data_IF_970599156152
#
_entry.id   IF_970599156152
#
_cell.length_a   1.000
_cell.length_b   1.000
_cell.length_c   1.000
_cell.angle_alpha   90.00
_cell.angle_beta   90.00
_cell.angle_gamma   90.00
#
_symmetry.space_group_name_H-M   'P 1'
#
loop_
_entity.id
_entity.type
_entity.pdbx_description
1 polymer ?
#
# COMPACT_ATOMS: atom_id res chain seq x y z
N UNK A 1 -27.12 -29.28 43.51
CA UNK A 1 -26.69 -28.12 42.52
C UNK A 1 -25.59 -28.00 41.88
N UNK A 2 -25.44 -28.06 40.79
CA UNK A 2 -24.20 -28.26 39.67
C UNK A 2 -23.92 -27.01 38.88
N UNK A 3 -22.58 -26.64 39.36
CA UNK A 3 -22.04 -25.01 38.98
C UNK A 3 -22.00 -25.00 37.51
N UNK A 4 -22.28 -23.84 36.71
CA UNK A 4 -22.06 -23.68 35.62
C UNK A 4 -20.61 -24.01 35.03
N UNK A 5 -20.22 -24.15 33.82
CA UNK A 5 -18.77 -25.02 33.56
C UNK A 5 -18.78 -23.67 32.56
N UNK A 6 -17.80 -22.66 33.12
CA UNK A 6 -17.26 -21.46 32.36
C UNK A 6 -16.35 -22.41 31.38
N UNK A 7 -16.97 -22.15 29.78
CA UNK A 7 -15.66 -22.75 28.83
C UNK A 7 -14.84 -21.81 28.48
N UNK A 8 -14.11 -21.37 28.09
CA UNK A 8 -13.04 -20.36 27.36
C UNK A 8 -13.43 -19.86 26.41
N UNK A 9 -14.67 -18.93 25.48
CA UNK A 9 -14.17 -18.43 24.52
C UNK A 9 -13.22 -18.07 24.50
N UNK A 10 -12.03 -19.71 23.42
CA UNK A 10 -10.80 -19.02 22.83
C UNK A 10 -10.91 -18.02 21.36
N UNK A 11 -11.05 -16.74 21.48
CA UNK A 11 -11.46 -15.71 20.89
C UNK A 11 -9.53 -15.87 20.01
N UNK A 12 -9.76 -17.47 19.02
CA UNK A 12 -8.74 -17.17 17.96
C UNK A 12 -8.99 -15.83 16.97
N UNK A 13 -8.07 -15.32 17.19
CA UNK A 13 -7.85 -13.98 16.38
C UNK A 13 -7.38 -14.41 15.13
N UNK A 14 -7.84 -13.91 13.99
CA UNK A 14 -7.98 -14.57 12.51
C UNK A 14 -6.64 -13.70 11.72
N UNK A 15 -5.45 -15.11 12.23
CA UNK A 15 -3.94 -14.95 11.69
C UNK A 15 -4.13 -13.94 10.20
N UNK A 16 -5.23 -13.38 9.82
CA UNK A 16 -5.45 -12.73 8.64
C UNK A 16 -5.66 -11.10 8.26
N UNK A 17 -4.89 -10.90 9.14
CA UNK A 17 -4.79 -9.31 9.34
C UNK A 17 -3.25 -9.20 7.83
N UNK A 18 -2.59 -9.47 8.09
CA UNK A 18 -1.17 -9.08 7.03
C UNK A 18 -1.44 -9.13 5.73
N UNK A 19 -1.55 -10.30 5.39
CA UNK A 19 -1.82 -10.89 3.91
C UNK A 19 -2.84 -9.95 2.84
N UNK A 20 -4.05 -9.59 4.01
CA UNK A 20 -5.19 -8.54 2.97
C UNK A 20 -4.67 -7.52 2.67
N UNK A 21 -3.79 -7.05 4.02
CA UNK A 21 -3.24 -5.16 4.24
C UNK A 21 -2.56 -4.83 2.55
N UNK A 22 -1.33 -6.17 2.22
CA UNK A 22 -0.83 -5.50 1.27
C UNK A 22 -1.56 -5.59 -0.33
N UNK A 23 -2.36 -6.73 -0.21
CA UNK A 23 -3.14 -6.55 -1.60
C UNK A 23 -3.86 -5.58 -1.80
N UNK A 24 -4.81 -4.88 -0.19
CA UNK A 24 -5.06 -3.52 -0.72
C UNK A 24 -4.64 -1.97 -0.76
N UNK A 25 -2.96 -2.40 -0.73
CA UNK A 25 -2.18 -1.40 -1.03
C UNK A 25 -1.58 -1.77 -2.68
N UNK A 26 -1.72 -2.94 -2.78
CA UNK A 26 -1.34 -3.21 -4.79
C UNK A 26 -2.32 -2.82 -5.38
N UNK A 27 -4.05 -2.87 -4.80
CA UNK A 27 -4.68 -2.84 -5.35
C UNK A 27 -4.90 -0.95 -5.50
N UNK A 28 -4.64 -0.13 -4.59
CA UNK A 28 -4.71 1.12 -4.40
C UNK A 28 -3.77 2.08 -5.53
N UNK A 29 -2.54 1.35 -5.90
CA UNK A 29 -1.86 1.60 -6.46
C UNK A 29 -2.15 1.46 -7.55
N UNK A 30 -2.85 0.49 -8.11
CA UNK A 30 -3.50 -0.20 -9.79
C UNK A 30 -4.69 1.23 -9.61
N UNK A 31 -5.14 1.26 -9.00
CA UNK A 31 -6.41 2.67 -8.72
C UNK A 31 -5.93 3.68 -9.07
N UNK A 32 -4.63 4.07 -8.50
CA UNK A 32 -3.79 5.32 -8.53
C UNK A 32 -3.61 5.35 -10.16
N UNK A 33 -2.78 4.49 -10.71
CA UNK A 33 -2.22 4.52 -12.44
C UNK A 33 -3.42 4.53 -13.00
N UNK A 34 -4.61 4.15 -12.99
CA UNK A 34 -5.91 4.25 -13.61
C UNK A 34 -5.94 5.60 -13.79
N UNK A 35 -6.59 6.13 -12.26
CA UNK A 35 -6.48 7.79 -12.96
C UNK A 35 -5.65 8.71 -13.11
N UNK A 36 -4.38 8.21 -12.76
CA UNK A 36 -3.10 9.10 -14.01
C UNK A 36 -3.49 8.93 -15.34
N UNK A 37 -4.11 7.60 -16.07
CA UNK A 37 -4.44 7.35 -17.11
C UNK A 37 -5.30 8.48 -17.88
N UNK A 38 -6.09 8.32 -17.22
CA UNK A 38 -7.44 9.45 -17.21
C UNK A 38 -7.21 10.53 -17.33
N UNK A 39 -6.70 11.44 -16.65
CA UNK A 39 -5.78 12.45 -16.03
C UNK A 39 -5.07 13.05 -17.38
N UNK A 40 -4.36 12.27 -17.91
CA UNK A 40 -3.40 12.25 -18.91
C UNK A 40 -4.52 12.11 -20.56
N UNK A 41 -5.34 11.32 -20.63
CA UNK A 41 -6.50 11.24 -21.37
C UNK A 41 -7.49 12.74 -21.70
N UNK A 42 -7.54 13.43 -20.61
CA UNK A 42 -7.98 14.29 -20.31
C UNK A 42 -7.45 15.40 -20.69
N UNK A 43 -6.35 15.64 -20.15
CA UNK A 43 -5.29 17.07 -21.18
C UNK A 43 -4.87 16.82 -21.94
N UNK A 44 -4.58 15.68 -22.94
CA UNK A 44 -4.73 15.54 -24.21
C UNK A 44 -6.00 16.17 -25.07
N UNK A 45 -7.35 15.96 -24.21
CA UNK A 45 -8.20 16.22 -25.02
C UNK A 45 -8.96 17.68 -25.15
N UNK A 46 -7.98 18.34 -23.86
CA UNK A 46 -8.03 19.72 -23.17
C UNK A 46 -9.73 19.88 -22.09
N UNK A 47 -10.06 18.46 -22.22
CA UNK A 47 -11.21 18.20 -21.08
C UNK A 47 -10.81 18.84 -19.92
N UNK A 48 -10.49 19.66 -19.24
CA UNK A 48 -10.47 20.17 -18.05
C UNK A 48 -11.58 19.76 -16.44
N UNK A 49 -12.53 19.51 -17.41
CA UNK A 49 -13.74 19.06 -16.45
C UNK A 49 -13.32 17.76 -15.87
N UNK A 50 -13.60 16.82 -16.47
CA UNK A 50 -12.80 15.51 -16.45
C UNK A 50 -11.31 15.57 -16.19
N UNK A 51 -10.68 16.46 -16.33
CA UNK A 51 -9.34 16.35 -15.54
C UNK A 51 -9.21 16.33 -13.84
N UNK A 52 -10.27 17.74 -13.88
CA UNK A 52 -10.55 18.16 -12.25
C UNK A 52 -11.27 16.86 -11.61
N UNK A 53 -12.27 16.10 -12.12
CA UNK A 53 -12.89 14.93 -11.03
C UNK A 53 -12.02 13.76 -11.09
N UNK A 54 -10.92 13.53 -12.33
CA UNK A 54 -10.12 12.41 -12.16
C UNK A 54 -8.89 12.90 -11.01
N UNK A 55 -8.51 14.36 -10.87
CA UNK A 55 -7.45 14.52 -9.78
C UNK A 55 -7.82 14.39 -8.54
N UNK A 56 -9.06 15.09 -7.91
CA UNK A 56 -9.46 14.63 -7.08
C UNK A 56 -10.04 13.41 -6.57
N UNK A 57 -10.33 12.77 -7.21
CA UNK A 57 -10.25 11.18 -7.30
C UNK A 57 -9.14 10.43 -6.51
N UNK A 58 -8.05 11.00 -7.47
CA UNK A 58 -6.34 10.20 -7.26
C UNK A 58 -5.98 11.07 -5.77
N UNK A 59 -6.07 12.32 -5.53
CA UNK A 59 -5.71 12.46 -4.49
C UNK A 59 -6.38 12.04 -3.33
N UNK A 60 -8.40 11.92 -3.24
CA UNK A 60 -8.36 11.31 -2.21
C UNK A 60 -7.72 9.58 -1.95
N UNK A 61 -7.61 8.61 -3.12
CA UNK A 61 -7.65 7.74 -2.82
C UNK A 61 -5.53 7.62 -2.39
N UNK A 62 -5.01 8.86 -2.58
CA UNK A 62 -3.95 8.41 -2.57
C UNK A 62 -3.57 8.67 -0.89
N UNK A 63 -4.34 9.72 -0.67
CA UNK A 63 -4.23 10.16 0.88
C UNK A 63 -5.13 9.03 1.83
N UNK A 64 -6.01 7.87 1.39
CA UNK A 64 -6.82 6.84 2.14
C UNK A 64 -5.30 6.35 2.21
N UNK A 65 -4.65 5.86 1.30
CA UNK A 65 -3.64 4.83 1.06
C UNK A 65 -2.58 4.99 2.07
N UNK A 66 -2.15 6.38 2.36
CA UNK A 66 -0.95 6.99 3.25
C UNK A 66 -1.52 7.47 4.45
N UNK A 67 -2.86 7.47 5.26
CA UNK A 67 -3.40 6.99 6.33
C UNK A 67 -3.30 5.26 6.78
N UNK A 68 -2.97 4.68 5.86
CA UNK A 68 -2.99 3.35 6.08
C UNK A 68 -1.56 2.69 6.48
N UNK A 69 -0.48 3.58 5.78
CA UNK A 69 0.71 3.33 6.32
C UNK A 69 1.05 3.54 7.42
N UNK A 70 0.63 3.75 8.52
CA UNK A 70 0.77 3.59 10.03
C UNK A 70 0.22 2.26 10.81
N UNK A 71 -0.59 1.85 10.03
CA UNK A 71 -1.49 0.71 10.69
C UNK A 71 -0.42 -0.64 10.50
N UNK A 72 0.51 -0.82 9.34
CA UNK A 72 1.09 -1.85 8.76
C UNK A 72 2.51 -2.23 8.95
N UNK A 73 2.73 -0.99 9.28
CA UNK A 73 4.72 -0.61 9.11
C UNK A 73 5.32 -0.43 10.22
N UNK A 74 6.51 -1.00 10.36
CA UNK A 74 7.71 -0.54 11.41
C UNK A 74 8.17 1.15 11.16
N UNK A 75 8.30 1.84 12.07
CA UNK A 75 8.87 3.10 12.07
C UNK A 75 9.84 3.78 11.19
N UNK A 76 10.73 2.79 10.83
CA UNK A 76 11.61 3.37 9.58
C UNK A 76 11.60 3.24 8.36
N UNK A 77 10.88 2.33 8.31
CA UNK A 77 10.44 1.90 6.78
C UNK A 77 8.67 3.40 6.26
N UNK A 78 8.31 3.48 7.46
CA UNK A 78 7.02 4.33 7.07
C UNK A 78 7.95 5.66 6.52
N UNK A 79 8.92 6.21 6.91
CA UNK A 79 9.41 7.36 6.67
C UNK A 79 9.78 7.88 4.97
N UNK A 80 9.85 6.32 4.12
CA UNK A 80 10.33 6.87 2.86
C UNK A 80 9.10 6.68 2.18
N UNK A 81 8.20 5.48 2.63
CA UNK A 81 6.65 5.71 1.81
C UNK A 81 5.83 6.66 2.18
N UNK A 82 5.77 7.37 3.49
CA UNK A 82 5.07 9.09 3.49
C UNK A 82 5.87 9.95 3.10
N UNK A 83 7.11 10.23 2.57
CA UNK A 83 7.98 10.82 1.69
C UNK A 83 6.95 10.68 0.25
N UNK A 84 7.37 9.59 -0.57
CA UNK A 84 6.83 8.80 -1.77
C UNK A 84 5.46 9.30 -1.84
N UNK A 85 4.21 8.69 -0.97
CA UNK A 85 2.94 9.36 -0.77
C UNK A 85 2.81 11.30 -1.14
N UNK A 86 3.51 12.05 0.14
CA UNK A 86 3.70 12.82 0.36
C UNK A 86 3.80 14.31 -1.03
N UNK A 87 4.97 12.97 -1.98
CA UNK A 87 5.66 14.09 -3.16
C UNK A 87 4.45 13.71 -3.94
N UNK A 88 4.36 12.66 -4.08
CA UNK A 88 2.93 12.15 -5.49
C UNK A 88 2.01 13.40 -5.11
N UNK A 89 1.46 13.12 -3.59
CA UNK A 89 0.08 14.74 -3.50
C UNK A 89 0.88 16.10 -4.52
N UNK A 90 2.07 16.60 -4.27
CA UNK A 90 2.72 17.71 -4.15
C UNK A 90 2.27 17.76 -5.73
N UNK A 91 3.26 16.51 -6.56
CA UNK A 91 3.14 16.83 -7.40
C UNK A 91 1.42 16.67 -8.59
N UNK A 92 0.22 15.80 -7.99
CA UNK A 92 -0.65 15.90 -8.46
C UNK A 92 -1.13 17.63 -8.51
N UNK A 93 -0.89 18.02 -7.26
CA UNK A 93 -1.38 19.16 -7.26
C UNK A 93 -0.95 20.45 -8.04
N UNK A 94 0.49 19.97 -8.02
CA UNK A 94 1.05 20.80 -9.58
C UNK A 94 0.66 20.89 -10.66
N UNK A 95 0.48 19.45 -11.28
CA UNK A 95 -0.36 19.04 -12.56
C UNK A 95 -1.49 19.89 -12.86
N UNK A 96 -2.04 19.61 -11.19
CA UNK A 96 -4.12 20.25 -11.42
C UNK A 96 -3.73 21.95 -11.77
N UNK A 97 -3.08 22.11 -11.30
CA UNK A 97 -2.80 23.66 -11.38
C UNK A 97 -2.11 24.49 -12.67
N UNK A 98 -1.10 23.68 -13.32
CA UNK A 98 -0.46 24.03 -14.72
C UNK A 98 -0.58 23.25 -15.85
N UNK A 99 -1.71 22.38 -15.74
CA UNK A 99 -1.73 21.41 -16.80
C UNK A 99 -0.77 20.63 -17.27
N UNK A 100 0.32 20.33 -16.59
CA UNK A 100 1.74 19.88 -17.18
C UNK A 100 1.57 18.68 -17.03
N UNK A 101 1.61 17.84 -18.44
CA UNK A 101 1.70 16.40 -18.63
C UNK A 101 3.23 15.70 -18.80
N UNK A 102 4.46 16.31 -18.14
CA UNK A 102 5.63 16.16 -17.72
C UNK A 102 6.08 16.42 -16.38
N UNK A 103 5.07 16.61 -15.70
CA UNK A 103 4.48 16.31 -14.40
C UNK A 103 3.71 15.71 -13.83
N UNK A 104 2.96 15.01 -14.54
CA UNK A 104 1.90 13.51 -14.59
C UNK A 104 3.25 12.35 -14.91
N UNK A 105 3.90 12.97 -16.14
CA UNK A 105 5.19 11.66 -16.57
C UNK A 105 5.47 11.28 -14.98
N UNK A 106 5.86 12.27 -14.36
CA UNK A 106 7.00 12.16 -13.13
C UNK A 106 5.92 11.43 -11.87
N UNK A 107 4.58 11.72 -11.62
CA UNK A 107 4.13 10.76 -11.30
C UNK A 107 3.80 9.44 -11.46
N UNK A 108 3.77 8.81 -12.47
CA UNK A 108 3.70 7.10 -13.05
C UNK A 108 5.43 6.91 -12.41
N UNK A 109 6.51 7.58 -12.11
CA UNK A 109 7.88 7.03 -11.65
C UNK A 109 7.56 6.92 -10.30
N UNK A 110 7.09 7.83 -9.81
CA UNK A 110 6.61 8.13 -8.24
C UNK A 110 5.66 6.93 -7.88
N UNK A 111 4.72 6.56 -8.70
CA UNK A 111 4.46 5.38 -8.66
C UNK A 111 4.82 4.24 -8.56
N UNK A 112 5.91 3.71 -9.41
CA UNK A 112 6.71 2.86 -9.64
C UNK A 112 7.29 2.85 -8.19
N UNK A 113 8.23 3.90 -7.91
CA UNK A 113 8.98 3.73 -6.22
C UNK A 113 8.26 3.53 -5.61
N UNK A 114 6.87 3.83 -5.46
CA UNK A 114 6.21 3.44 -3.84
C UNK A 114 5.50 1.45 -4.15
N UNK A 115 5.29 1.21 -5.52
CA UNK A 115 5.39 -0.06 -5.85
C UNK A 115 6.79 -1.28 -5.19
N UNK A 116 7.81 -0.73 -5.99
CA UNK A 116 8.79 -1.38 -5.61
C UNK A 116 9.52 -0.90 -3.80
N UNK A 117 8.89 0.25 -3.44
CA UNK A 117 9.20 -0.10 -1.74
C UNK A 117 8.45 -1.31 -1.12
N UNK A 118 6.82 -1.04 -1.25
CA UNK A 118 5.81 -1.96 -1.00
C UNK A 118 6.86 -3.52 -1.14
N UNK A 119 7.53 -3.75 -2.04
CA UNK A 119 7.66 -5.14 -2.73
C UNK A 119 9.06 -5.65 -1.90
N UNK A 120 9.74 -4.65 -1.73
CA UNK A 120 10.84 -4.33 -0.54
C UNK A 120 10.74 -4.73 1.04
N UNK A 121 9.51 -4.11 1.15
CA UNK A 121 8.83 -4.50 2.82
C UNK A 121 8.10 -6.00 2.42
N UNK A 122 7.81 -6.78 1.82
CA UNK A 122 7.41 -8.42 2.03
C UNK A 122 9.01 -8.89 1.67
N UNK A 123 9.40 -8.88 0.48
CA UNK A 123 10.81 -10.07 0.43
C UNK A 123 11.47 -10.25 1.70
N UNK A 124 11.46 -9.24 2.70
CA UNK A 124 12.18 -9.09 3.79
C UNK A 124 11.46 -9.97 4.83
N UNK A 125 9.92 -9.81 5.00
CA UNK A 125 9.50 -10.31 5.88
C UNK A 125 9.07 -11.91 5.72
N UNK A 126 8.97 -12.52 4.73
CA UNK A 126 9.73 -14.03 4.09
C UNK A 126 10.66 -14.30 4.16
N UNK A 127 11.97 -13.91 4.32
CA UNK A 127 13.22 -14.11 4.25
C UNK A 127 13.46 -14.16 6.22
N UNK A 128 12.71 -13.52 6.93
CA UNK A 128 12.62 -13.94 8.42
C UNK A 128 11.98 -15.26 8.81
N UNK A 129 11.88 -16.02 8.00
CA UNK A 129 10.67 -17.28 8.52
C UNK A 129 12.14 -18.05 7.94
N UNK A 130 12.88 -18.54 8.81
CA UNK A 130 13.55 -19.83 8.92
C UNK A 130 12.87 -20.69 9.73
N UNK A 131 12.40 -22.04 8.87
CA UNK A 131 11.53 -22.70 9.64
C UNK A 131 12.77 -23.69 10.71
N UNK A 132 12.76 -23.43 11.51
CA UNK A 132 13.34 -24.74 12.37
C UNK A 132 12.40 -26.00 12.40
N UNK A 133 12.71 -26.48 11.32
CA UNK A 133 12.50 -27.76 10.75
C UNK A 133 13.53 -28.15 10.70
N UNK A 134 14.89 -28.99 10.94
CA UNK A 134 15.06 -30.16 11.11
C UNK A 134 16.16 -29.99 12.32
N UNK A 135 15.23 -30.45 13.40
CA UNK A 135 15.89 -30.67 14.58
C UNK A 135 16.95 -32.08 14.49
N UNK A 136 18.18 -31.81 14.41
CA UNK A 136 19.12 -32.66 14.55
C UNK A 136 19.26 -33.57 15.28
N UNK A 137 18.72 -33.28 16.44
CA UNK A 137 18.86 -33.90 17.46
C UNK A 137 17.27 -35.03 17.05
N UNK A 138 16.68 -35.22 16.50
CA UNK A 138 15.62 -36.07 15.90
C UNK A 138 15.98 -37.05 14.62
N UNK A 139 17.43 -36.83 14.33
CA UNK A 139 17.70 -37.53 13.20
C UNK A 139 18.93 -38.56 14.05
N UNK A 140 19.74 -38.44 15.83
CA UNK A 140 20.22 -39.22 16.14
C UNK A 140 19.63 -40.22 16.99
N UNK A 141 18.42 -41.49 16.74
CA UNK A 141 17.85 -42.18 17.86
C UNK A 141 19.20 -42.49 18.73
N UNK A 142 18.68 -42.09 19.90
CA UNK A 142 19.24 -43.29 20.80
C UNK A 142 19.27 -44.58 20.78
#
# INVERSE_FOLDING_TARGET
MPQPSQSPIHYQQPECSQENGTQLMQLGLEGVEAYLLRIRTALERRDYAAKKVAIDRVEHLVQHLLLRLEEQTSRERMIQLDRLYRYLLLKLAYCNMFNDLDALKRCDLVVQDLRLEWSCLHEKAQHGQIPRMIDFNDMLGA
#
